data_IF_391970675052
#
_entry.id   IF_391970675052
#
_cell.length_a   1.000
_cell.length_b   1.000
_cell.length_c   1.000
_cell.angle_alpha   90.00
_cell.angle_beta   90.00
_cell.angle_gamma   90.00
#
_symmetry.space_group_name_H-M   'P 1'
#
loop_
_entity.id
_entity.type
_entity.pdbx_description
1 polymer ?
#
# COMPACT_ATOMS: atom_id res chain seq x y z
N UNK A 1 -10.24 -0.99 6.49
CA UNK A 1 -9.82 -1.50 7.88
C UNK A 1 -8.65 -1.98 7.56
N UNK A 2 -7.79 -2.01 8.38
CA UNK A 2 -6.49 -2.53 8.10
C UNK A 2 -6.62 -4.29 8.48
N UNK A 3 -5.91 -5.26 7.63
CA UNK A 3 -5.98 -6.63 7.60
C UNK A 3 -4.32 -7.33 8.72
N UNK A 4 -3.41 -6.79 7.90
CA UNK A 4 -2.19 -7.21 8.37
C UNK A 4 -1.53 -6.84 7.38
N UNK A 5 -0.01 -7.31 7.65
CA UNK A 5 0.98 -7.55 6.56
C UNK A 5 1.50 -9.05 6.62
N UNK A 6 2.17 -8.97 4.83
CA UNK A 6 3.02 -10.25 4.81
C UNK A 6 3.92 -10.00 4.25
N UNK A 7 5.11 -10.60 4.51
CA UNK A 7 6.29 -10.62 3.45
C UNK A 7 6.25 -11.62 2.10
N UNK A 8 6.57 -10.39 1.35
CA UNK A 8 6.52 -10.98 0.14
C UNK A 8 7.34 -11.73 -0.97
N UNK A 9 7.28 -12.92 -0.82
CA UNK A 9 8.63 -14.03 -1.93
C UNK A 9 8.94 -13.20 -2.77
N UNK A 10 10.49 -13.70 -2.87
CA UNK A 10 11.38 -13.09 -3.94
C UNK A 10 11.48 -14.26 -4.73
N UNK A 11 10.24 -13.83 -5.69
CA UNK A 11 10.21 -14.62 -6.89
C UNK A 11 10.62 -13.76 -8.09
N UNK A 12 10.19 -14.57 -9.02
CA UNK A 12 10.55 -13.73 -10.69
C UNK A 12 9.23 -13.05 -10.38
N UNK A 13 9.00 -12.41 -11.36
CA UNK A 13 8.07 -10.82 -11.62
C UNK A 13 6.53 -11.71 -12.00
N UNK A 14 6.81 -12.61 -12.74
CA UNK A 14 5.41 -13.00 -13.24
C UNK A 14 4.74 -14.50 -11.75
N UNK A 15 5.66 -15.07 -11.26
CA UNK A 15 5.16 -16.00 -9.88
C UNK A 15 4.87 -15.06 -9.21
N UNK A 16 5.62 -13.58 -8.86
CA UNK A 16 5.30 -12.77 -8.08
C UNK A 16 4.21 -12.03 -7.95
N UNK A 17 3.78 -11.75 -9.47
CA UNK A 17 1.86 -11.54 -9.34
C UNK A 17 1.33 -12.22 -8.83
N UNK A 18 1.28 -13.51 -9.54
CA UNK A 18 0.25 -14.60 -8.81
C UNK A 18 -0.12 -14.92 -7.82
N UNK A 19 1.83 -15.47 -7.13
CA UNK A 19 1.26 -15.35 -5.62
C UNK A 19 1.10 -14.37 -4.89
N UNK A 20 1.14 -12.99 -5.43
CA UNK A 20 0.44 -11.93 -4.52
C UNK A 20 -0.87 -12.28 -4.68
N UNK A 21 -1.34 -12.04 -5.61
CA UNK A 21 -3.12 -12.00 -5.79
C UNK A 21 -3.83 -13.68 -4.92
N UNK A 22 -3.02 -14.67 -5.16
CA UNK A 22 -3.66 -15.56 -4.27
C UNK A 22 -3.30 -14.88 -2.28
N UNK A 23 -2.55 -14.76 -2.36
CA UNK A 23 -2.25 -14.11 -0.79
C UNK A 23 -3.58 -13.01 -0.13
N UNK A 24 -3.96 -12.44 -1.83
CA UNK A 24 -4.72 -11.11 -1.10
C UNK A 24 -6.21 -11.59 -1.44
N UNK A 25 -6.67 -12.86 -1.73
CA UNK A 25 -7.56 -13.48 -2.17
C UNK A 25 -7.71 -14.57 -0.89
N UNK A 26 -7.01 -15.31 -0.27
CA UNK A 26 -7.16 -15.80 0.89
C UNK A 26 -7.12 -15.16 2.23
N UNK A 27 -6.87 -13.83 1.92
CA UNK A 27 -7.36 -13.10 3.04
C UNK A 27 -8.30 -11.89 3.35
N UNK A 28 -9.11 -12.24 2.09
CA UNK A 28 -10.06 -11.20 1.71
C UNK A 28 -11.39 -11.60 2.91
N UNK A 29 -11.57 -12.50 3.39
CA UNK A 29 -12.36 -13.08 5.03
C UNK A 29 -11.53 -13.08 6.05
N UNK A 30 -10.47 -12.65 6.34
CA UNK A 30 -9.92 -12.75 7.34
C UNK A 30 -10.65 -11.58 8.51
N UNK A 31 -11.30 -12.50 9.71
CA UNK A 31 -11.99 -11.78 10.55
C UNK A 31 -11.49 -10.54 11.62
N UNK A 32 -9.76 -10.99 11.57
CA UNK A 32 -9.04 -10.15 12.28
C UNK A 32 -9.27 -8.59 11.73
N UNK A 33 -9.95 -7.55 11.60
CA UNK A 33 -9.16 -6.15 11.35
C UNK A 33 -9.35 -5.10 12.26
N UNK A 34 -8.06 -4.22 11.93
CA UNK A 34 -8.42 -3.00 12.41
C UNK A 34 -8.75 -1.37 11.79
N UNK A 35 -9.99 -1.17 12.29
CA UNK A 35 -10.14 0.68 11.97
C UNK A 35 -8.76 1.17 11.99
N UNK A 36 -9.09 2.11 10.73
CA UNK A 36 -7.19 3.14 11.12
C UNK A 36 -7.43 3.66 9.65
N UNK A 37 -7.20 5.07 9.88
CA UNK A 37 -7.13 6.11 9.23
C UNK A 37 -5.89 6.03 8.11
N UNK A 38 -5.99 6.46 6.79
CA UNK A 38 -4.37 6.90 5.77
C UNK A 38 -4.56 8.23 5.07
N UNK A 39 -3.44 8.45 5.97
CA UNK A 39 -2.62 10.22 5.30
C UNK A 39 -1.78 9.66 4.69
N UNK A 40 -2.03 10.38 3.63
CA UNK A 40 -1.26 10.49 1.94
C UNK A 40 -0.09 11.70 2.20
N UNK A 41 0.90 12.08 1.81
CA UNK A 41 1.94 13.13 1.47
C UNK A 41 2.64 12.63 0.22
N UNK A 42 3.41 13.76 -0.36
CA UNK A 42 4.37 13.55 -0.83
C UNK A 42 5.89 13.19 -0.14
N UNK A 43 5.70 13.18 1.48
CA UNK A 43 6.51 12.13 1.70
C UNK A 43 6.32 10.86 2.31
N UNK A 44 5.01 10.58 2.01
CA UNK A 44 4.87 9.11 2.16
C UNK A 44 3.29 9.21 2.82
N UNK A 45 3.31 7.82 2.88
CA UNK A 45 1.73 7.40 3.95
C UNK A 45 1.98 7.21 5.05
N UNK A 46 0.86 7.47 6.02
CA UNK A 46 0.85 6.95 7.26
C UNK A 46 -0.64 6.12 7.54
N UNK A 47 -0.18 5.18 8.46
CA UNK A 47 -1.31 4.55 8.70
C UNK A 47 -1.90 5.04 10.35
N UNK A 48 -2.76 5.65 10.67
CA UNK A 48 -3.26 5.72 11.97
C UNK A 48 -4.70 5.11 12.55
N UNK A 49 -4.90 4.93 14.12
CA UNK A 49 -5.69 4.70 14.43
C UNK A 49 -6.92 5.20 14.06
N UNK A 50 -8.49 4.21 14.63
CA UNK A 50 -9.43 4.74 14.06
C UNK A 50 -10.16 6.13 14.52
N UNK A 51 -9.05 6.65 15.72
CA UNK A 51 -9.47 8.41 15.71
C UNK A 51 -8.64 9.46 15.19
N UNK A 52 -7.19 8.95 15.01
CA UNK A 52 -6.15 9.48 14.16
C UNK A 52 -5.26 9.99 14.66
N UNK A 53 -5.22 9.63 15.63
CA UNK A 53 -4.47 10.37 17.25
C UNK A 53 -3.10 9.51 17.07
N UNK A 54 -3.00 8.01 16.87
CA UNK A 54 -1.88 7.50 17.49
C UNK A 54 -1.26 7.22 16.17
N UNK A 55 -0.25 7.24 15.76
CA UNK A 55 0.84 6.42 14.16
C UNK A 55 0.76 5.16 14.96
N UNK A 56 0.14 4.10 13.56
CA UNK A 56 0.76 2.97 13.62
C UNK A 56 1.91 2.36 13.03
N UNK A 57 1.76 2.80 11.22
CA UNK A 57 2.77 2.75 10.78
C UNK A 57 3.14 4.06 9.83
N UNK A 58 4.22 3.88 9.64
CA UNK A 58 4.82 4.93 8.64
C UNK A 58 5.50 4.64 7.61
N UNK A 59 4.90 4.55 6.44
CA UNK A 59 6.13 4.79 5.26
C UNK A 59 6.31 6.04 4.04
N UNK A 60 7.93 6.21 3.80
CA UNK A 60 7.83 7.38 3.29
C UNK A 60 7.65 6.59 1.92
N UNK A 61 7.32 7.38 0.67
CA UNK A 61 7.00 7.51 -0.44
C UNK A 61 8.56 6.05 -1.15
N UNK A 62 9.36 6.60 -0.84
CA UNK A 62 10.87 6.28 -1.11
C UNK A 62 10.49 4.47 -1.44
N UNK A 63 9.91 4.59 -0.34
CA UNK A 63 10.04 3.04 0.47
C UNK A 63 8.96 2.14 -0.13
N UNK A 64 7.78 2.58 -0.60
CA UNK A 64 6.79 2.02 -1.50
C UNK A 64 7.33 1.74 -2.99
N UNK A 65 6.75 0.55 -3.22
CA UNK A 65 6.90 -0.13 -4.63
C UNK A 65 6.12 0.35 -5.69
N UNK A 66 4.50 -0.31 -5.49
CA UNK A 66 3.74 -0.17 -5.63
C UNK A 66 2.45 -0.12 -5.10
N UNK A 67 0.98 0.15 -5.49
CA UNK A 67 -0.27 -0.54 -4.71
C UNK A 67 -1.21 -1.08 -5.87
N UNK A 68 -1.94 -2.22 -5.35
CA UNK A 68 -2.68 -3.17 -6.26
C UNK A 68 -4.06 -2.36 -5.57
N UNK A 69 -5.51 -3.30 -6.06
CA UNK A 69 -6.84 -2.69 -5.80
C UNK A 69 -8.06 -3.84 -6.64
N UNK A 70 -8.63 -3.91 -5.82
CA UNK A 70 -10.12 -5.06 -6.28
C UNK A 70 -11.35 -4.29 -5.92
N UNK A 71 -12.05 -3.94 -6.90
CA UNK A 71 -13.19 -3.13 -6.25
C UNK A 71 -14.39 -4.53 -6.02
N UNK A 72 -14.40 -5.46 -6.79
CA UNK A 72 -15.54 -6.48 -6.40
C UNK A 72 -15.10 -7.23 -4.46
N UNK A 73 -13.78 -6.62 -4.64
CA UNK A 73 -13.26 -7.59 -2.90
C UNK A 73 -13.19 -5.73 -2.04
N UNK A 74 -13.66 -4.92 -2.53
CA UNK A 74 -13.01 -3.56 -1.47
C UNK A 74 -11.94 -3.71 -1.41
N UNK A 75 -10.85 -3.88 -1.78
CA UNK A 75 -9.78 -4.34 -1.32
C UNK A 75 -8.65 -3.13 -2.07
N UNK A 76 -7.54 -2.55 -0.95
CA UNK A 76 -6.65 -1.82 -1.52
C UNK A 76 -5.31 -2.70 -0.61
N UNK A 77 -4.29 -2.40 -1.63
CA UNK A 77 -2.84 -2.96 -0.72
C UNK A 77 -1.66 -2.26 -1.47
N UNK A 78 -0.36 -1.91 -0.33
CA UNK A 78 0.66 -1.06 -1.06
C UNK A 78 1.87 -2.44 -0.65
N UNK A 79 2.66 -2.73 -1.65
CA UNK A 79 3.97 -2.69 -0.99
C UNK A 79 5.08 -2.25 -0.66
N UNK A 80 6.02 -2.60 0.48
CA UNK A 80 7.11 -1.57 1.04
C UNK A 80 7.94 -2.35 1.50
N UNK A 81 8.58 -1.51 1.37
CA UNK A 81 10.19 -2.07 2.54
C UNK A 81 9.85 -1.54 4.07
N UNK A 82 9.60 -2.11 4.85
CA UNK A 82 9.28 -1.84 6.00
C UNK A 82 10.98 -0.88 6.82
N UNK A 83 10.71 -0.14 7.74
CA UNK A 83 11.81 0.40 8.48
C UNK A 83 12.13 -0.71 9.03
N UNK A 84 13.61 -1.01 9.52
CA UNK A 84 14.32 -1.96 10.15
C UNK A 84 14.63 -2.81 9.87
N UNK A 85 13.91 -3.22 8.96
CA UNK A 85 14.01 -4.81 7.65
C UNK A 85 15.27 -5.18 6.81
N UNK A 86 16.02 -5.66 6.41
CA UNK A 86 16.48 -6.15 4.97
C UNK A 86 16.24 -5.29 4.20
N UNK A 87 17.15 -4.45 3.28
CA UNK A 87 16.81 -4.20 2.42
C UNK A 87 15.85 -4.38 1.09
N UNK A 88 16.39 -5.86 0.64
CA UNK A 88 15.75 -6.87 -0.27
C UNK A 88 13.93 -7.34 0.51
N UNK A 89 13.86 -6.82 1.94
CA UNK A 89 12.53 -7.61 1.75
C UNK A 89 11.52 -6.65 1.71
N UNK A 90 10.54 -7.18 1.21
CA UNK A 90 9.04 -6.46 0.73
C UNK A 90 8.25 -7.00 1.58
N UNK A 91 6.78 -6.33 1.94
CA UNK A 91 5.98 -6.65 2.48
C UNK A 91 4.74 -6.08 1.54
N UNK A 92 3.67 -6.67 2.06
CA UNK A 92 2.35 -6.07 1.23
C UNK A 92 1.99 -5.56 2.59
N UNK A 93 1.10 -4.48 2.71
CA UNK A 93 0.21 -3.85 3.29
C UNK A 93 -1.06 -4.23 3.14
N UNK A 94 -2.28 -4.94 3.69
CA UNK A 94 -3.45 -5.22 3.29
C UNK A 94 -4.79 -4.40 3.55
N UNK A 95 -5.51 -3.23 3.23
CA UNK A 95 -6.93 -3.06 3.44
C UNK A 95 -8.43 -3.69 3.32
N UNK A 96 -9.14 -3.79 3.88
CA UNK A 96 -10.76 -4.27 3.69
C UNK A 96 -11.49 -3.06 3.81
N UNK A 97 -12.63 -3.46 3.16
CA UNK A 97 -14.09 -3.42 3.82
C UNK A 97 -13.72 -1.66 3.29
N UNK A 98 -13.56 -1.03 2.29
CA UNK A 98 -13.50 0.21 2.08
C UNK A 98 -14.64 0.70 1.20
N UNK A 99 -15.45 1.93 0.84
CA UNK A 99 -16.33 2.25 -0.38
C UNK A 99 -15.78 1.84 -1.88
N UNK A 100 -16.00 1.31 -2.19
CA UNK A 100 -16.09 1.23 -3.80
C UNK A 100 -15.19 2.28 -4.79
N UNK A 101 -15.56 3.46 -4.32
CA UNK A 101 -15.10 4.64 -4.99
C UNK A 101 -13.76 4.94 -4.34
N UNK A 102 -13.53 4.73 -3.02
CA UNK A 102 -12.20 4.86 -1.57
C UNK A 102 -11.59 3.86 -2.58
N UNK A 103 -11.75 3.00 -2.61
CA UNK A 103 -10.56 2.14 -3.13
C UNK A 103 -9.77 2.56 -4.54
N UNK A 104 -10.09 2.73 -5.30
CA UNK A 104 -9.83 3.16 -6.49
C UNK A 104 -9.06 4.51 -6.23
N UNK A 105 -9.53 5.59 -5.60
CA UNK A 105 -9.21 6.81 -5.15
C UNK A 105 -7.64 7.09 -4.26
N UNK A 106 -7.42 5.90 -3.61
CA UNK A 106 -6.23 5.09 -2.71
C UNK A 106 -4.80 4.73 -3.64
N UNK A 107 -5.54 4.40 -4.46
CA UNK A 107 -4.63 3.80 -5.69
C UNK A 107 -3.65 5.10 -6.33
N UNK A 108 -4.82 5.79 -7.06
CA UNK A 108 -4.75 6.66 -7.76
C UNK A 108 -3.94 7.71 -7.03
N UNK A 109 -4.50 8.17 -5.84
CA UNK A 109 -3.37 8.93 -4.84
C UNK A 109 -1.80 8.65 -4.91
N UNK A 110 -1.73 7.46 -4.90
CA UNK A 110 -0.37 6.90 -4.86
C UNK A 110 0.36 6.77 -6.16
N UNK A 111 -0.60 6.87 -7.19
CA UNK A 111 0.27 6.73 -8.87
C UNK A 111 0.40 8.29 -9.08
N UNK A 112 -0.30 8.89 -8.54
CA UNK A 112 0.06 10.43 -8.69
C UNK A 112 1.18 11.12 -7.80
N UNK A 113 1.33 10.56 -6.82
CA UNK A 113 1.93 11.01 -5.75
C UNK A 113 3.34 10.53 -5.91
N UNK A 114 3.97 9.11 -6.71
CA UNK A 114 4.69 8.82 -7.54
C UNK A 114 5.27 9.60 -8.38
N UNK A 115 4.52 10.05 -9.34
CA UNK A 115 4.34 10.60 -10.55
C UNK A 115 5.17 12.31 -9.93
N UNK A 116 4.38 12.91 -8.91
CA UNK A 116 4.48 14.22 -8.44
C UNK A 116 5.88 14.44 -8.31
N UNK A 117 6.80 13.09 -6.86
CA UNK A 117 7.68 13.30 -6.50
C UNK A 117 9.20 12.95 -7.80
N UNK A 118 8.53 12.27 -8.69
CA UNK A 118 9.26 11.96 -10.31
C UNK A 118 9.76 13.36 -11.10
N UNK A 119 8.78 14.35 -11.09
CA UNK A 119 8.55 15.24 -11.54
C UNK A 119 9.57 16.36 -10.71
N UNK A 120 9.35 16.06 -9.75
CA UNK A 120 10.25 17.22 -8.57
C UNK A 120 11.42 17.32 -8.37
N UNK A 121 11.70 16.08 -9.04
CA UNK A 121 13.36 15.14 -8.88
C UNK A 121 13.95 15.75 -10.58
N UNK A 122 13.08 15.24 -11.03
CA UNK A 122 13.50 15.74 -12.65
C UNK A 122 12.70 16.40 -12.93
N UNK A 123 13.07 17.90 -12.76
CA UNK A 123 12.35 19.27 -13.10
C UNK A 123 12.60 19.19 -15.07
N UNK A 124 13.60 18.91 -15.52
CA UNK A 124 13.94 19.06 -16.67
C UNK A 124 13.00 17.85 -17.79
N UNK A 125 12.27 17.14 -17.07
CA UNK A 125 11.23 16.75 -17.39
C UNK A 125 9.87 17.01 -17.81
N UNK A 126 9.73 18.11 -16.80
CA UNK A 126 8.81 18.82 -16.91
C UNK A 126 8.11 19.95 -18.40
N UNK A 127 8.85 20.11 -19.00
CA UNK A 127 9.05 20.29 -20.39
C UNK A 127 8.21 20.09 -21.52
#
# INVERSE_FOLDING_TARGET
QYVGSFMVEDLDLQQQVGWLEEQLQALKDCPRRRPVVLRFSLQGLKVLDADGETLLMAHALRRILYSTWSLPDRQFAFVARNPQSPPSTLFCHLFMGLPGEVVQTLHLLLCRSFQLCYLLAHPEEQA
#
